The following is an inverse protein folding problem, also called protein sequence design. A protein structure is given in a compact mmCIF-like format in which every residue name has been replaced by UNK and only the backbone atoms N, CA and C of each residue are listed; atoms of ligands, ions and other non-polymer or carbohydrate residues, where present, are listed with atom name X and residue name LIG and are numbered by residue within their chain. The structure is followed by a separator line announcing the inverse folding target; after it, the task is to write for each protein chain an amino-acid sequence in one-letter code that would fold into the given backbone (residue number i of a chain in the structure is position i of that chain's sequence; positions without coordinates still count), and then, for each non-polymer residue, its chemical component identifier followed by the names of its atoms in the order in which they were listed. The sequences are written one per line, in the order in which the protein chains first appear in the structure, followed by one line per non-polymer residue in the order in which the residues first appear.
data_IF_797536947018
#
_entry.id   IF_797536947018
#
_cell.length_a   1.000
_cell.length_b   1.000
_cell.length_c   1.000
_cell.angle_alpha   90.00
_cell.angle_beta   90.00
_cell.angle_gamma   90.00
#
_symmetry.space_group_name_H-M   'P 1'
#
loop_
_entity.id
_entity.type
_entity.pdbx_description
1 polymer ?
#
# COMPACT_ATOMS: atom_id res chain seq x y z
N UNK A 1 -8.78 8.02 -10.81
CA UNK A 1 -9.09 6.89 -10.10
C UNK A 1 -9.59 6.17 -10.77
N UNK A 2 -11.14 5.85 -11.38
CA UNK A 2 -12.24 5.52 -12.09
C UNK A 2 -11.91 4.40 -13.38
N UNK A 3 -11.06 5.89 -14.17
CA UNK A 3 -10.69 5.72 -15.27
C UNK A 3 -9.23 4.72 -16.04
N UNK A 4 -8.38 5.11 -15.01
CA UNK A 4 -6.91 4.66 -14.71
C UNK A 4 -7.15 2.83 -14.46
N UNK A 5 -8.30 2.49 -13.83
CA UNK A 5 -8.46 1.50 -13.32
C UNK A 5 -9.02 0.66 -14.30
N UNK A 6 -10.02 0.98 -15.44
CA UNK A 6 -10.45 0.61 -16.13
C UNK A 6 -9.59 0.55 -17.26
N UNK A 7 -8.28 0.90 -17.25
CA UNK A 7 -7.00 0.83 -18.22
C UNK A 7 -6.19 0.00 -17.65
N UNK A 8 -6.39 -0.41 -15.76
CA UNK A 8 -5.56 -1.47 -15.84
C UNK A 8 -4.45 -0.73 -14.96
N UNK A 9 -4.36 0.87 -15.09
CA UNK A 9 -3.18 1.64 -14.46
C UNK A 9 -3.15 1.47 -12.72
N UNK A 10 -1.95 1.48 -12.30
CA UNK A 10 -2.27 1.23 -10.59
C UNK A 10 -2.38 -0.54 -9.98
N UNK A 11 -2.97 -0.90 -10.61
CA UNK A 11 -2.77 -2.48 -10.17
C UNK A 11 -1.72 -2.58 -9.70
N UNK A 12 -1.54 -3.43 -8.70
CA UNK A 12 -0.80 -3.96 -7.98
C UNK A 12 -0.33 -5.83 -8.01
N UNK A 13 0.07 -6.32 -9.15
CA UNK A 13 0.24 -7.37 -9.59
C UNK A 13 0.75 -8.58 -8.70
N UNK A 14 1.24 -8.22 -7.85
CA UNK A 14 1.59 -9.02 -6.27
C UNK A 14 0.63 -9.32 -5.73
N UNK A 15 -0.18 -8.97 -5.90
CA UNK A 15 -1.46 -9.06 -4.89
C UNK A 15 -2.56 -10.40 -6.15
N UNK A 16 -2.94 -11.16 -5.33
CA UNK A 16 -3.69 -11.98 -5.65
C UNK A 16 -4.91 -11.57 -5.81
N UNK A 17 -5.54 -10.60 -4.53
CA UNK A 17 -6.77 -9.96 -5.26
C UNK A 17 -6.47 -8.54 -5.92
N UNK A 18 -7.58 -7.89 -6.92
CA UNK A 18 -7.25 -6.68 -7.49
C UNK A 18 -7.22 -5.58 -6.79
N UNK A 19 -6.16 -5.39 -6.42
CA UNK A 19 -5.58 -3.96 -6.29
C UNK A 19 -5.23 -3.07 -6.83
N UNK A 20 -5.74 -1.83 -6.67
CA UNK A 20 -5.23 -0.61 -7.38
C UNK A 20 -4.93 0.31 -6.51
N UNK A 21 -3.56 0.77 -6.14
CA UNK A 21 -3.26 1.78 -5.23
C UNK A 21 -2.69 3.02 -6.12
N UNK A 22 -3.21 4.32 -5.34
CA UNK A 22 -2.70 5.60 -6.25
C UNK A 22 -2.08 6.53 -4.70
N UNK A 23 -0.91 6.98 -4.99
CA UNK A 23 -0.27 7.36 -4.00
C UNK A 23 0.29 8.58 -4.32
N UNK A 24 -0.22 9.89 -3.63
CA UNK A 24 0.34 11.50 -4.25
C UNK A 24 1.10 12.11 -3.03
N UNK A 25 2.09 12.78 -3.73
CA UNK A 25 2.63 13.91 -2.45
C UNK A 25 2.39 15.17 -2.90
N UNK A 26 1.14 15.69 -1.99
CA UNK A 26 0.78 17.28 -2.36
C UNK A 26 1.24 18.04 -1.27
N UNK A 27 2.15 18.90 -1.70
CA UNK A 27 2.97 20.26 -0.54
C UNK A 27 3.73 19.38 0.68
N UNK A 28 4.54 18.64 -0.34
CA UNK A 28 5.17 17.48 0.84
C UNK A 28 4.65 16.57 1.77
N UNK A 29 3.09 16.64 1.79
CA UNK A 29 1.95 15.52 2.56
C UNK A 29 1.68 14.44 1.65
N UNK A 30 1.89 13.05 2.10
CA UNK A 30 1.78 11.81 1.52
C UNK A 30 -0.02 11.49 1.31
N UNK A 31 -0.63 11.06 0.59
CA UNK A 31 -1.72 11.13 0.51
C UNK A 31 -1.86 9.31 -0.56
N UNK A 32 -2.79 8.68 -0.07
CA UNK A 32 -2.90 7.29 -0.30
C UNK A 32 -4.46 6.79 -0.60
N UNK A 33 -4.32 6.92 -1.89
CA UNK A 33 -6.07 6.01 -2.09
C UNK A 33 -5.80 4.65 -2.59
N UNK A 34 -6.80 3.59 -2.60
CA UNK A 34 -6.95 2.10 -2.52
C UNK A 34 -8.05 1.91 -3.37
N UNK A 35 -8.45 1.21 -3.99
CA UNK A 35 -9.79 0.47 -4.58
C UNK A 35 -9.41 -1.11 -4.48
N UNK A 36 -10.00 -1.78 -3.74
CA UNK A 36 -9.74 -3.21 -3.13
C UNK A 36 -11.47 -4.17 -3.25
N UNK A 37 -11.53 -4.67 -3.99
CA UNK A 37 -13.18 -5.37 -3.14
C UNK A 37 -13.08 -5.80 -2.13
N UNK A 38 -14.48 -5.77 -1.71
CA UNK A 38 -15.27 -6.07 -0.31
C UNK A 38 -14.87 -7.38 0.31
N UNK A 39 -14.65 -8.21 -0.16
CA UNK A 39 -14.36 -9.62 -0.47
C UNK A 39 -12.92 -10.03 0.58
N UNK A 40 -11.88 -9.21 0.39
CA UNK A 40 -10.76 -9.17 0.51
C UNK A 40 -10.53 -8.23 1.93
N UNK A 41 -10.86 -8.62 3.22
CA UNK A 41 -11.20 -7.95 4.58
C UNK A 41 -9.62 -7.66 5.37
N UNK A 42 -8.29 -8.72 4.77
CA UNK A 42 -7.09 -8.34 5.34
C UNK A 42 -6.72 -7.13 4.90
N UNK A 43 -6.44 -7.36 3.11
CA UNK A 43 -5.97 -6.20 2.13
C UNK A 43 -6.34 -5.06 2.83
N UNK A 44 -8.09 -4.85 2.58
CA UNK A 44 -8.33 -3.86 2.95
C UNK A 44 -7.86 -3.42 4.40
N UNK A 45 -7.93 -4.04 5.63
CA UNK A 45 -7.53 -3.55 6.61
C UNK A 45 -6.01 -3.13 6.56
N UNK A 46 -5.36 -3.72 5.89
CA UNK A 46 -3.45 -3.25 5.86
C UNK A 46 -3.53 -2.11 4.97
N UNK A 47 -4.21 -2.08 4.13
CA UNK A 47 -3.96 -0.34 3.22
C UNK A 47 -4.92 0.58 3.88
N UNK A 48 -5.88 0.19 5.10
CA UNK A 48 -6.31 1.22 5.47
C UNK A 48 -5.69 1.31 6.71
N UNK A 49 -4.82 0.86 7.41
CA UNK A 49 -4.46 1.27 8.03
C UNK A 49 -3.05 2.21 7.91
N UNK A 50 -2.35 1.43 6.58
CA UNK A 50 -1.09 2.90 5.72
C UNK A 50 -1.63 3.73 5.95
N UNK A 51 -3.24 3.65 4.72
CA UNK A 51 -3.63 4.95 4.60
C UNK A 51 -3.95 5.80 5.53
N UNK A 52 -4.31 5.42 6.12
CA UNK A 52 -5.06 6.06 7.89
C UNK A 52 -3.82 7.04 8.52
N UNK A 53 -2.61 5.96 8.80
CA UNK A 53 -1.96 6.43 9.38
C UNK A 53 -0.34 7.02 8.48
N UNK A 54 -0.41 7.26 7.28
CA UNK A 54 0.35 7.78 6.55
C UNK A 54 -0.32 9.42 5.69
N UNK A 55 -1.75 9.27 6.22
CA UNK A 55 -1.93 10.69 5.57
C UNK A 55 -1.32 12.08 6.30
N UNK A 56 -1.14 12.38 5.53
CA UNK A 56 -0.31 14.00 5.90
C UNK A 56 0.84 13.55 6.06
N UNK A 57 1.53 12.52 6.41
CA UNK A 57 3.02 12.61 6.64
C UNK A 57 4.16 12.71 5.36
N UNK A 58 5.02 12.99 6.19
CA UNK A 58 6.58 13.79 5.01
C UNK A 58 6.76 12.47 4.00
N UNK A 59 6.99 12.92 2.92
CA UNK A 59 7.91 11.57 2.38
C UNK A 59 8.97 10.43 3.69
N UNK A 60 9.94 12.05 3.92
CA UNK A 60 10.97 11.21 5.57
C UNK A 60 10.46 10.23 6.07
N UNK A 61 9.14 10.59 6.53
CA UNK A 61 9.06 9.42 7.68
C UNK A 61 8.38 8.22 6.94
N UNK A 62 7.43 8.54 5.62
CA UNK A 62 7.19 6.99 4.88
C UNK A 62 8.64 6.33 4.55
N UNK A 63 9.30 6.71 4.55
CA UNK A 63 10.66 6.04 4.09
C UNK A 63 11.26 5.44 5.15
N UNK A 64 11.15 5.90 6.56
CA UNK A 64 11.36 5.14 8.36
C UNK A 64 10.83 3.78 7.92
N UNK A 65 9.41 3.64 7.35
CA UNK A 65 8.65 2.39 7.86
C UNK A 65 9.68 1.06 7.43
N UNK A 66 9.69 0.28 8.70
CA UNK A 66 10.57 -0.91 8.33
C UNK A 66 10.03 -2.13 6.98
N UNK A 67 10.70 -2.43 6.67
CA UNK A 67 10.57 -3.27 5.52
C UNK A 67 10.19 -4.63 5.55
N UNK A 68 10.11 -4.78 7.09
CA UNK A 68 9.64 -6.07 7.84
C UNK A 68 8.98 -5.90 8.70
N UNK A 69 7.98 -4.66 8.24
CA UNK A 69 6.77 -4.10 9.07
C UNK A 69 5.71 -5.46 9.10
N UNK A 70 5.52 -6.35 8.24
CA UNK A 70 4.48 -8.13 8.76
C UNK A 70 5.30 -8.25 9.29
N UNK A 71 6.51 -8.66 9.70
CA UNK A 71 7.28 -9.77 10.65
C UNK A 71 7.18 -8.84 11.82
N UNK A 72 7.56 -7.90 12.30
CA UNK A 72 7.14 -6.91 13.04
C UNK A 72 5.77 -7.01 13.92
N UNK A 73 4.61 -6.80 13.33
CA UNK A 73 3.66 -7.11 13.59
C UNK A 73 2.94 -8.45 13.80
N UNK A 74 3.84 -9.33 13.54
CA UNK A 74 3.69 -10.64 13.90
C UNK A 74 2.46 -11.24 12.64
N UNK A 75 2.45 -11.11 11.87
CA UNK A 75 1.13 -11.10 10.29
C UNK A 75 1.62 -11.77 9.61
N UNK A 76 3.20 -12.53 9.30
CA UNK A 76 3.71 -13.14 8.06
C UNK A 76 3.71 -14.63 8.78
N UNK A 77 3.36 -14.76 10.24
CA UNK A 77 3.11 -16.60 10.29
C UNK A 77 1.81 -16.87 9.86
N UNK A 78 0.15 -15.18 10.21
CA UNK A 78 -0.92 -15.94 10.11
C UNK A 78 -1.04 -15.72 8.68
N UNK A 79 -0.54 -14.97 7.79
CA UNK A 79 -0.99 -14.65 6.37
C UNK A 79 -0.71 -15.42 5.31
N UNK A 80 0.62 -16.36 5.62
CA UNK A 80 0.94 -17.11 4.76
C UNK A 80 1.76 -16.82 3.56
N UNK A 81 2.33 -17.23 2.97
CA UNK A 81 3.44 -16.57 2.09
C UNK A 81 3.26 -16.06 0.91
N UNK A 82 1.98 -16.43 0.17
CA UNK A 82 1.26 -15.42 -0.69
C UNK A 82 0.68 -14.13 -0.33
N UNK A 83 -0.07 -13.63 0.95
CA UNK A 83 -0.52 -12.87 1.18
C UNK A 83 0.36 -11.96 2.06
N UNK A 84 1.82 -12.69 2.70
CA UNK A 84 2.51 -11.99 2.97
C UNK A 84 3.54 -11.02 1.68
N UNK A 85 3.73 -11.49 0.79
CA UNK A 85 4.36 -11.08 -0.58
C UNK A 85 3.18 -9.84 -1.27
N UNK A 86 2.11 -10.35 -0.83
CA UNK A 86 1.26 -8.94 -1.32
C UNK A 86 1.08 -8.03 -0.61
N UNK A 87 1.15 -8.32 0.42
CA UNK A 87 0.91 -6.77 1.44
C UNK A 87 2.24 -6.31 1.41
N UNK A 88 3.74 -7.47 1.60
CA UNK A 88 4.80 -6.60 1.28
C UNK A 88 5.05 -5.43 0.06
N UNK A 89 4.48 -6.14 -1.08
CA UNK A 89 5.16 -5.19 -2.86
C UNK A 89 3.84 -4.02 -2.30
N UNK A 90 2.97 -4.00 -1.69
CA UNK A 90 2.04 -2.99 -1.48
C UNK A 90 2.67 -2.05 -0.17
N UNK A 91 3.67 -2.33 0.54
CA UNK A 91 4.17 -1.26 1.18
C UNK A 91 5.74 -0.83 0.25
N UNK A 92 6.28 -1.72 -0.40
CA UNK A 92 7.28 -1.05 -0.96
C UNK A 92 6.83 -0.12 -2.39
N UNK A 93 6.04 -0.28 -2.76
CA UNK A 93 4.98 0.41 -3.74
C UNK A 93 4.84 1.76 -3.09
N UNK A 94 4.19 1.75 -1.99
CA UNK A 94 4.25 2.89 -1.23
C UNK A 94 5.43 3.81 -0.83
N UNK A 95 6.24 3.47 -0.82
CA UNK A 95 7.85 3.88 -0.62
C UNK A 95 7.98 4.33 -1.69
N UNK A 96 8.51 3.61 -3.22
CA UNK A 96 8.69 3.52 -4.42
C UNK A 96 8.15 5.42 -4.77
N UNK A 97 6.51 5.53 -4.84
CA UNK A 97 5.93 6.22 -5.29
C UNK A 97 6.59 7.29 -4.72
N UNK A 98 6.60 7.51 -3.56
CA UNK A 98 6.58 8.69 -2.70
C UNK A 98 7.89 9.18 -2.78
N UNK A 99 9.07 8.17 -2.89
CA UNK A 99 10.28 8.73 -3.09
C UNK A 99 10.44 9.43 -4.40
N UNK A 100 9.64 8.86 -5.44
CA UNK A 100 9.85 9.10 -6.73
C UNK A 100 8.91 10.70 -7.14
N UNK A 101 8.50 10.75 -5.89
CA UNK A 101 7.47 12.21 -6.40
C UNK A 101 8.04 13.49 -4.93
N UNK A 102 9.13 12.84 -4.05
CA UNK A 102 9.66 13.99 -3.28
C UNK A 102 10.84 14.30 -4.38
#
# INVERSE_FOLDING_TARGET
YQEEKARGEHRVHECQTPVYLWVEVDQGKVHIHADVPPESPTVRGFISLLARNLDGAAPAEVAQIPDDLLDQLGLSETLGMTRTQGLTAILYRIKRSVANAA
#
